data_IF_875300747108
#
_entry.id   IF_875300747108
#
_cell.length_a   1.000
_cell.length_b   1.000
_cell.length_c   1.000
_cell.angle_alpha   90.00
_cell.angle_beta   90.00
_cell.angle_gamma   90.00
#
_symmetry.space_group_name_H-M   'P 1'
#
loop_
_entity.id
_entity.type
_entity.pdbx_description
1 polymer ?
#
# COMPACT_ATOMS: atom_id res chain seq x y z
N UNK A 1 57.83 29.14 -27.92
CA UNK A 1 56.71 27.72 -28.47
C UNK A 1 55.92 27.42 -27.74
N UNK A 2 54.48 27.41 -27.70
CA UNK A 2 53.36 27.15 -26.92
C UNK A 2 52.99 26.09 -27.10
N UNK A 3 53.32 25.17 -26.07
CA UNK A 3 53.50 24.13 -26.06
C UNK A 3 51.47 23.53 -25.72
N UNK A 4 50.92 24.80 -25.40
CA UNK A 4 49.29 24.18 -25.18
C UNK A 4 48.56 23.87 -25.98
N UNK A 5 48.86 24.23 -27.94
CA UNK A 5 48.48 23.87 -28.54
C UNK A 5 48.16 22.62 -29.17
N UNK A 6 49.45 21.89 -28.65
CA UNK A 6 49.68 20.26 -29.32
C UNK A 6 48.58 19.24 -28.13
N UNK A 7 47.72 19.74 -27.18
CA UNK A 7 47.49 18.43 -26.04
C UNK A 7 46.28 18.86 -27.03
N UNK A 8 45.46 18.74 -27.75
CA UNK A 8 44.19 18.23 -28.10
C UNK A 8 43.83 17.17 -27.66
N UNK A 9 44.13 17.00 -26.08
CA UNK A 9 43.43 15.47 -25.53
C UNK A 9 42.38 14.98 -26.81
N UNK A 10 42.54 13.85 -27.53
CA UNK A 10 41.69 12.75 -27.70
C UNK A 10 40.21 13.42 -26.54
N UNK A 11 39.54 13.58 -26.74
CA UNK A 11 38.14 13.85 -25.54
C UNK A 11 37.54 12.47 -26.43
N UNK A 12 38.07 11.08 -25.32
CA UNK A 12 36.98 10.17 -25.28
C UNK A 12 36.11 10.20 -25.71
N UNK A 13 35.75 9.77 -27.04
CA UNK A 13 34.50 9.84 -27.23
C UNK A 13 33.34 9.19 -26.43
N UNK A 14 32.50 10.06 -25.34
CA UNK A 14 31.28 9.69 -24.56
C UNK A 14 30.76 8.36 -25.27
N UNK A 15 31.11 7.08 -24.79
CA UNK A 15 30.82 6.18 -25.22
C UNK A 15 29.11 6.13 -25.08
N UNK A 16 28.71 6.57 -26.21
CA UNK A 16 26.88 5.76 -26.08
C UNK A 16 26.26 5.34 -24.91
N UNK A 17 25.64 5.91 -24.34
CA UNK A 17 25.05 5.25 -22.87
C UNK A 17 24.56 3.81 -23.54
N UNK A 18 24.27 2.87 -23.86
CA UNK A 18 23.53 2.03 -24.09
C UNK A 18 22.14 1.88 -23.96
N UNK A 19 20.61 1.65 -24.46
CA UNK A 19 19.81 1.77 -24.08
C UNK A 19 19.38 0.81 -22.74
N UNK A 20 19.31 0.68 -21.42
CA UNK A 20 19.44 0.60 -20.18
C UNK A 20 17.81 -0.52 -20.12
N UNK A 21 17.26 -0.54 -21.07
CA UNK A 21 15.78 -1.54 -21.70
C UNK A 21 16.69 -2.84 -21.93
N UNK A 22 17.80 -2.84 -22.91
CA UNK A 22 18.17 -4.08 -23.72
C UNK A 22 18.76 -4.69 -22.74
N UNK A 23 19.14 -4.52 -21.45
CA UNK A 23 19.55 -5.52 -20.59
C UNK A 23 18.33 -5.51 -19.10
N UNK A 24 17.58 -5.53 -19.26
CA UNK A 24 16.35 -5.84 -18.53
C UNK A 24 15.10 -6.85 -18.78
N UNK A 25 15.02 -7.74 -17.67
CA UNK A 25 13.89 -8.96 -17.96
C UNK A 25 12.35 -8.56 -17.43
N UNK A 26 11.18 -9.05 -18.21
CA UNK A 26 10.07 -8.93 -17.08
C UNK A 26 9.88 -9.78 -16.36
N UNK A 27 8.96 -10.21 -15.41
CA UNK A 27 8.55 -10.87 -14.24
C UNK A 27 7.05 -10.36 -13.95
N UNK A 28 6.56 -11.39 -13.83
CA UNK A 28 5.12 -11.46 -13.92
C UNK A 28 4.91 -11.34 -12.52
N UNK A 29 3.77 -10.44 -11.87
CA UNK A 29 3.78 -9.94 -10.63
C UNK A 29 2.05 -11.09 -10.80
N UNK A 30 2.06 -11.64 -9.06
CA UNK A 30 1.11 -12.87 -8.53
C UNK A 30 0.51 -12.47 -7.83
N UNK A 31 -0.51 -12.08 -7.22
CA UNK A 31 -1.28 -11.82 -6.46
C UNK A 31 -1.58 -12.96 -5.36
N UNK A 32 -1.44 -12.88 -3.95
CA UNK A 32 -1.77 -13.99 -2.64
C UNK A 32 -3.25 -14.48 -3.39
N UNK A 33 -3.77 -16.33 -3.06
CA UNK A 33 -4.66 -16.50 -3.55
C UNK A 33 -5.96 -16.40 -2.46
N UNK A 34 -6.07 -15.13 -1.68
CA UNK A 34 -7.23 -14.68 -1.08
C UNK A 34 -8.19 -13.52 -2.34
N UNK A 35 -7.33 -12.85 -3.46
CA UNK A 35 -8.18 -12.47 -4.41
C UNK A 35 -7.95 -13.09 -5.82
N UNK A 36 -9.50 -12.98 -6.33
CA UNK A 36 -9.86 -13.33 -7.55
C UNK A 36 -8.99 -12.81 -8.31
N UNK A 37 -8.40 -12.10 -8.85
CA UNK A 37 -7.53 -12.14 -10.19
C UNK A 37 -5.88 -12.00 -9.25
N UNK A 38 -5.14 -12.93 -10.01
CA UNK A 38 -4.14 -13.58 -9.53
C UNK A 38 -3.21 -12.83 -10.47
N UNK A 39 -2.72 -11.99 -11.45
CA UNK A 39 -2.14 -11.36 -12.77
C UNK A 39 -2.36 -9.92 -12.40
N UNK A 40 -1.41 -9.70 -11.92
CA UNK A 40 -1.78 -7.77 -11.26
C UNK A 40 -0.87 -6.91 -11.94
N UNK A 41 0.16 -7.37 -12.94
CA UNK A 41 1.06 -6.76 -13.76
C UNK A 41 2.53 -7.51 -13.72
N UNK A 42 3.35 -6.63 -14.16
CA UNK A 42 4.83 -6.88 -14.66
C UNK A 42 5.77 -5.89 -13.82
N UNK A 43 7.05 -6.19 -13.75
CA UNK A 43 8.17 -5.93 -13.08
C UNK A 43 8.97 -5.67 -13.76
N UNK A 44 10.08 -5.10 -14.15
CA UNK A 44 11.33 -5.34 -14.69
C UNK A 44 12.36 -5.21 -13.54
N UNK A 45 13.44 -6.28 -14.43
CA UNK A 45 14.68 -6.04 -13.50
C UNK A 45 15.71 -6.06 -14.26
N UNK A 46 17.45 -5.59 -13.75
CA UNK A 46 18.08 -5.91 -14.58
C UNK A 46 18.83 -7.39 -14.65
N UNK A 47 19.25 -7.74 -15.78
CA UNK A 47 19.60 -9.43 -16.09
C UNK A 47 20.35 -9.55 -15.01
N UNK A 48 20.55 -10.68 -14.20
CA UNK A 48 21.61 -11.40 -13.50
C UNK A 48 23.27 -11.03 -14.36
N UNK A 49 23.82 -10.22 -13.57
CA UNK A 49 25.09 -10.54 -13.84
C UNK A 49 26.10 -9.96 -12.97
N UNK A 50 27.25 -11.39 -13.07
CA UNK A 50 28.00 -11.81 -11.01
C UNK A 50 27.33 -11.87 -10.45
N UNK A 51 27.49 -11.32 -9.21
CA UNK A 51 27.39 -11.50 -7.71
C UNK A 51 25.63 -10.54 -7.82
N UNK A 52 25.14 -9.55 -8.54
CA UNK A 52 23.99 -9.44 -8.78
C UNK A 52 22.73 -10.27 -9.43
N UNK A 53 21.77 -10.63 -8.53
CA UNK A 53 21.07 -12.09 -9.05
C UNK A 53 19.46 -11.10 -9.31
N UNK A 54 19.03 -11.46 -10.30
CA UNK A 54 17.98 -10.48 -10.93
C UNK A 54 17.00 -11.06 -9.55
N UNK A 55 16.40 -12.36 -9.17
CA UNK A 55 15.68 -13.08 -8.00
C UNK A 55 15.85 -12.14 -6.81
N UNK A 56 17.42 -11.72 -6.40
CA UNK A 56 17.43 -11.24 -5.27
C UNK A 56 16.95 -9.35 -4.96
N UNK A 57 17.28 -8.86 -6.16
CA UNK A 57 16.77 -7.86 -6.35
C UNK A 57 15.58 -6.99 -6.60
N UNK A 58 14.58 -8.43 -6.96
CA UNK A 58 13.12 -8.53 -7.07
C UNK A 58 12.43 -8.70 -5.60
N UNK A 59 13.10 -9.50 -4.65
CA UNK A 59 12.46 -9.97 -3.53
C UNK A 59 12.62 -8.24 -2.49
N UNK A 60 11.50 -8.14 -1.40
CA UNK A 60 11.35 -7.20 -1.13
C UNK A 60 10.75 -6.10 -2.11
N UNK A 61 10.31 -6.08 -3.09
CA UNK A 61 9.61 -5.18 -3.37
C UNK A 61 8.59 -5.01 -3.36
N UNK A 62 7.79 -3.54 -2.88
CA UNK A 62 6.52 -3.10 -2.62
C UNK A 62 5.76 -2.52 -4.00
N UNK A 63 4.87 -3.65 -4.26
CA UNK A 63 3.95 -2.75 -5.65
C UNK A 63 2.31 -2.24 -5.57
N UNK A 64 2.11 -1.27 -5.67
CA UNK A 64 0.66 -0.91 -5.23
C UNK A 64 -0.38 -1.44 -6.24
N UNK A 65 -1.41 -1.84 -6.01
CA UNK A 65 -2.30 -2.02 -6.97
C UNK A 65 -3.81 -1.96 -6.32
N UNK A 66 -4.73 -1.50 -7.30
CA UNK A 66 -5.82 -1.48 -6.92
C UNK A 66 -6.62 -2.32 -6.26
N UNK A 67 -7.35 -2.06 -5.73
CA UNK A 67 -8.41 -3.39 -4.80
C UNK A 67 -9.62 -4.01 -6.44
N UNK A 68 -9.89 -3.11 -6.69
CA UNK A 68 -10.89 -2.86 -7.86
C UNK A 68 -10.24 -3.67 -8.82
N UNK A 69 -8.95 -3.96 -9.48
CA UNK A 69 -8.68 -4.57 -10.61
C UNK A 69 -8.25 -6.41 -10.10
N UNK A 70 -8.02 -6.69 -8.71
CA UNK A 70 -7.97 -7.66 -8.07
C UNK A 70 -9.46 -7.86 -7.64
N UNK A 71 -9.94 -7.85 -7.44
CA UNK A 71 -11.78 -8.42 -7.09
C UNK A 71 -12.41 -8.28 -8.27
N UNK A 72 -12.26 -7.33 -9.20
CA UNK A 72 -13.14 -7.22 -10.65
C UNK A 72 -14.47 -6.42 -9.80
N UNK A 73 -14.59 -5.49 -9.10
CA UNK A 73 -15.09 -5.42 -8.07
C UNK A 73 -15.39 -3.04 -7.93
N UNK A 74 -15.88 -2.98 -9.16
CA UNK A 74 -15.57 -1.13 -9.01
C UNK A 74 -16.31 -0.64 -8.14
N UNK A 75 -16.15 -0.99 -6.91
CA UNK A 75 -17.09 0.05 -5.96
C UNK A 75 -15.60 -0.33 -5.03
N UNK A 76 -14.67 -1.20 -5.09
CA UNK A 76 -13.61 -1.48 -4.52
C UNK A 76 -12.31 -0.31 -5.07
N UNK A 77 -13.02 0.32 -5.90
CA UNK A 77 -11.74 1.41 -6.70
C UNK A 77 -10.69 2.41 -5.77
N UNK A 78 -11.74 2.59 -4.26
CA UNK A 78 -11.43 3.65 -4.00
C UNK A 78 -10.15 3.02 -3.12
N UNK A 79 -9.78 1.80 -2.85
CA UNK A 79 -8.35 0.86 -2.18
C UNK A 79 -7.84 0.90 -3.25
N UNK A 80 -6.45 1.02 -2.13
CA UNK A 80 -4.95 0.46 -3.00
C UNK A 80 -4.10 -0.48 -1.85
N UNK A 81 -3.96 -2.20 -2.18
CA UNK A 81 -3.59 -2.59 -1.68
C UNK A 81 -1.98 -2.80 -1.66
N UNK A 82 -1.30 -2.43 -1.21
CA UNK A 82 0.06 -2.47 -1.34
C UNK A 82 0.32 -4.29 -1.22
N UNK A 83 1.53 -4.67 -2.32
CA UNK A 83 1.91 -6.30 -2.10
C UNK A 83 3.23 -6.30 -2.43
N UNK A 84 4.11 -7.12 -1.34
CA UNK A 84 5.83 -7.42 -0.82
C UNK A 84 6.05 -8.27 -1.92
N UNK A 85 7.13 -8.62 -2.65
CA UNK A 85 7.82 -9.59 -2.95
C UNK A 85 8.20 -10.65 -2.38
N UNK A 86 7.94 -11.78 -2.06
CA UNK A 86 8.10 -12.74 -1.45
C UNK A 86 9.53 -13.29 -1.54
N UNK A 87 8.66 -14.47 -3.03
CA UNK A 87 9.69 -15.69 -3.43
C UNK A 87 9.16 -14.93 -4.82
N UNK A 88 10.37 -15.78 -5.72
CA UNK A 88 10.01 -15.75 -7.32
C UNK A 88 10.40 -17.52 -8.00
N UNK A 89 9.76 -17.50 -8.32
CA UNK A 89 9.65 -19.03 -9.11
C UNK A 89 9.50 -18.66 -10.72
N UNK A 90 10.54 -19.04 -11.02
CA UNK A 90 10.73 -18.68 -12.61
C UNK A 90 11.09 -17.49 -13.01
N UNK A 91 10.04 -17.10 -13.74
CA UNK A 91 9.40 -15.26 -13.69
C UNK A 91 8.12 -14.85 -12.91
N UNK A 92 7.57 -15.66 -12.59
CA UNK A 92 6.25 -15.52 -11.89
C UNK A 92 6.96 -14.82 -10.23
N UNK A 93 7.08 -13.53 -9.90
CA UNK A 93 6.97 -13.15 -8.11
C UNK A 93 5.83 -13.50 -7.52
N UNK A 94 5.99 -14.33 -6.90
CA UNK A 94 4.77 -14.43 -5.90
C UNK A 94 4.61 -12.95 -4.47
N UNK A 95 3.61 -13.02 -4.50
CA UNK A 95 3.66 -11.72 -3.20
C UNK A 95 3.01 -12.00 -1.83
N UNK A 96 2.52 -11.54 -1.16
CA UNK A 96 2.26 -11.60 -0.23
C UNK A 96 1.83 -9.74 0.47
N UNK A 97 0.77 -9.99 1.40
CA UNK A 97 -0.01 -8.63 1.52
C UNK A 97 1.25 -7.42 2.35
N UNK A 98 1.24 -6.41 2.19
CA UNK A 98 2.17 -5.84 2.91
C UNK A 98 1.21 -4.20 3.63
N UNK A 99 0.19 -4.12 3.05
CA UNK A 99 -0.66 -2.97 3.38
C UNK A 99 -2.16 -2.73 3.08
N UNK A 100 -2.32 -1.72 3.00
CA UNK A 100 -3.87 -0.85 2.40
C UNK A 100 -4.10 0.40 2.77
N UNK A 101 -4.37 1.07 2.11
CA UNK A 101 -4.41 2.61 1.59
C UNK A 101 -5.83 2.85 1.24
N UNK A 102 -6.31 3.94 1.90
CA UNK A 102 -7.18 4.61 1.01
C UNK A 102 -6.84 5.59 0.09
N UNK A 103 -7.68 6.01 -1.32
CA UNK A 103 -7.04 6.48 -2.32
C UNK A 103 -6.92 8.01 -2.19
N UNK A 104 -6.34 9.04 -2.61
CA UNK A 104 -6.03 10.36 -2.04
C UNK A 104 -8.06 11.16 -2.38
N UNK A 105 -8.13 10.61 -3.34
CA UNK A 105 -9.93 11.24 -3.89
C UNK A 105 -10.81 11.10 -2.66
N UNK A 106 -10.60 9.57 -2.35
CA UNK A 106 -11.36 9.26 -1.15
C UNK A 106 -11.42 9.94 0.27
N UNK A 107 -10.28 10.04 0.35
CA UNK A 107 -9.71 11.10 1.56
C UNK A 107 -10.45 12.44 1.68
N UNK A 108 -10.57 12.75 0.41
CA UNK A 108 -10.62 14.32 0.26
C UNK A 108 -12.08 14.53 0.29
N UNK A 109 -12.73 13.52 0.01
CA UNK A 109 -14.18 13.46 -0.07
C UNK A 109 -14.68 13.05 1.62
N UNK A 110 -14.12 12.21 1.81
CA UNK A 110 -14.93 11.78 3.31
C UNK A 110 -14.78 13.50 4.51
N UNK A 111 -13.51 14.14 4.18
CA UNK A 111 -13.16 15.02 4.94
C UNK A 111 -14.64 16.60 4.54
N UNK A 112 -15.36 17.01 5.42
CA UNK A 112 -16.68 17.68 5.24
C UNK A 112 -16.39 19.01 6.50
N UNK A 113 -16.97 20.41 6.00
CA UNK A 113 -17.10 20.89 7.31
C UNK A 113 -18.29 20.85 8.23
N UNK A 114 -18.26 21.50 9.43
CA UNK A 114 -19.68 20.94 10.20
C UNK A 114 -19.50 19.66 10.98
N UNK A 115 -18.65 19.05 10.86
CA UNK A 115 -18.41 17.65 11.85
C UNK A 115 -17.18 17.77 12.20
N UNK A 116 -17.35 16.38 12.86
CA UNK A 116 -15.93 16.46 13.71
C UNK A 116 -15.61 15.11 13.55
N UNK A 117 -13.82 15.21 13.16
CA UNK A 117 -13.23 14.32 12.56
C UNK A 117 -12.51 13.66 13.64
N UNK A 118 -12.77 12.31 13.94
CA UNK A 118 -12.37 11.32 15.02
C UNK A 118 -11.36 10.71 14.30
N UNK A 119 -10.06 10.81 14.73
CA UNK A 119 -9.01 9.51 14.34
C UNK A 119 -8.46 8.62 15.66
N UNK A 120 -8.19 7.35 15.25
CA UNK A 120 -7.65 6.63 16.01
C UNK A 120 -6.81 5.65 15.01
N UNK A 121 -5.43 5.29 16.04
CA UNK A 121 -4.72 4.22 15.99
C UNK A 121 -4.01 3.24 16.80
N UNK A 122 -3.90 2.25 16.21
CA UNK A 122 -3.21 1.41 17.18
C UNK A 122 -2.07 0.42 16.74
N UNK A 123 -1.20 -0.08 17.11
CA UNK A 123 -0.23 -1.19 16.84
C UNK A 123 -0.89 -2.43 17.71
N UNK A 124 -0.80 -3.29 17.03
CA UNK A 124 -1.49 -4.58 17.58
C UNK A 124 -0.40 -5.64 17.04
N UNK A 125 -0.39 -6.66 17.57
CA UNK A 125 0.25 -7.92 17.12
C UNK A 125 -0.59 -9.04 16.64
N UNK A 126 -0.61 -9.50 15.97
CA UNK A 126 -1.39 -10.82 15.27
C UNK A 126 -1.27 -11.88 15.75
N UNK A 127 -1.86 -13.17 15.51
CA UNK A 127 -1.29 -14.57 16.09
C UNK A 127 -0.22 -15.08 15.69
N UNK A 128 -0.07 -14.83 14.71
CA UNK A 128 1.32 -15.20 13.36
C UNK A 128 3.04 -14.21 13.87
N UNK A 129 1.97 -13.34 14.67
CA UNK A 129 3.66 -12.67 15.29
C UNK A 129 3.58 -11.27 14.54
N UNK A 130 3.34 -11.07 13.54
CA UNK A 130 3.24 -9.63 12.95
C UNK A 130 2.59 -8.73 13.58
N UNK A 131 3.17 -7.41 13.24
CA UNK A 131 2.74 -6.02 13.64
C UNK A 131 2.14 -5.34 13.01
N UNK A 132 0.88 -4.97 13.36
CA UNK A 132 0.13 -4.24 12.26
C UNK A 132 -0.38 -3.04 12.89
N UNK A 133 -0.15 -1.59 12.26
CA UNK A 133 -0.81 -0.57 12.61
C UNK A 133 -1.73 -0.28 11.82
N UNK A 134 -2.94 0.05 12.71
CA UNK A 134 -4.45 -0.07 12.16
C UNK A 134 -4.87 1.54 12.34
N UNK A 135 -5.51 1.74 11.14
CA UNK A 135 -5.88 3.29 11.58
C UNK A 135 -7.67 3.06 11.17
N UNK A 136 -8.11 4.08 12.21
CA UNK A 136 -9.95 4.23 11.77
C UNK A 136 -10.19 5.49 11.96
N UNK A 137 -10.85 5.95 10.90
CA UNK A 137 -11.46 7.47 10.77
C UNK A 137 -12.71 7.48 11.11
N UNK A 138 -13.57 8.49 11.69
CA UNK A 138 -15.45 8.30 12.21
C UNK A 138 -15.22 9.62 11.97
N UNK A 139 -16.44 9.97 11.69
CA UNK A 139 -17.47 11.28 11.78
C UNK A 139 -18.48 11.27 12.25
N UNK A 140 -18.76 12.36 13.03
CA UNK A 140 -20.14 12.67 13.48
C UNK A 140 -21.33 12.98 12.18
N UNK A 141 -22.43 12.34 13.01
CA UNK A 141 -23.20 12.00 11.94
C UNK A 141 -24.75 13.07 12.41
N UNK A 142 -25.10 13.53 11.56
CA UNK A 142 -26.40 14.89 11.69
C UNK A 142 -27.57 14.06 11.80
N UNK A 143 -28.22 13.88 13.09
CA UNK A 143 -29.38 13.44 13.15
C UNK A 143 -30.78 13.74 12.25
N UNK A 144 -31.87 13.68 11.63
CA UNK A 144 -32.72 13.31 11.09
C UNK A 144 -33.30 14.74 11.63
N UNK A 145 -33.67 15.07 12.60
CA UNK A 145 -34.44 15.84 12.99
C UNK A 145 -33.90 17.07 13.31
N UNK A 146 -32.23 17.17 13.26
CA UNK A 146 -31.57 18.57 13.70
C UNK A 146 -31.59 19.47 13.06
N UNK A 147 -32.01 20.99 13.61
CA UNK A 147 -32.16 22.10 12.56
C UNK A 147 -31.06 22.53 13.32
N UNK A 148 -29.93 22.75 13.51
CA UNK A 148 -28.75 22.64 13.93
C UNK A 148 -27.92 22.41 12.71
N UNK A 149 -27.08 23.17 11.85
CA UNK A 149 -26.37 23.25 10.61
C UNK A 149 -25.13 22.35 11.31
N UNK A 150 -24.24 22.42 12.36
CA UNK A 150 -23.13 21.37 12.95
C UNK A 150 -23.73 20.09 13.88
N UNK A 151 -22.34 19.73 13.70
CA UNK A 151 -23.07 18.25 14.65
C UNK A 151 -21.82 17.65 14.88
N UNK A 152 -20.98 18.83 15.88
CA UNK A 152 -19.44 18.48 16.70
C UNK A 152 -20.08 17.79 17.83
N UNK A 153 -19.00 16.83 17.89
CA UNK A 153 -19.06 16.41 19.42
C UNK A 153 -17.78 17.32 20.57
N UNK A 154 -18.35 16.90 21.46
CA UNK A 154 -17.90 17.56 22.49
C UNK A 154 -16.28 16.36 22.90
N UNK A 155 -15.14 17.26 23.54
CA UNK A 155 -13.87 16.74 23.56
C UNK A 155 -13.82 15.16 24.57
N UNK A 156 -14.49 15.34 25.37
CA UNK A 156 -15.20 14.23 26.33
C UNK A 156 -15.65 13.08 25.96
N UNK A 157 -16.73 13.30 25.08
CA UNK A 157 -17.28 12.37 23.85
C UNK A 157 -16.53 11.71 22.68
N UNK A 158 -14.97 12.64 22.11
CA UNK A 158 -14.31 12.26 21.20
C UNK A 158 -13.64 11.21 21.40
N UNK A 159 -13.25 11.40 23.48
CA UNK A 159 -11.81 10.78 23.68
C UNK A 159 -12.88 9.16 24.33
N UNK A 160 -13.99 9.18 24.64
CA UNK A 160 -15.21 7.90 24.42
C UNK A 160 -14.25 6.85 23.83
N UNK A 161 -15.12 7.62 22.22
CA UNK A 161 -15.32 7.02 20.62
C UNK A 161 -13.82 6.25 21.01
N UNK A 162 -12.55 7.27 20.62
CA UNK A 162 -11.36 6.86 20.58
C UNK A 162 -11.12 5.82 20.99
N UNK A 163 -11.50 6.00 22.81
CA UNK A 163 -11.13 4.58 23.32
C UNK A 163 -11.81 3.23 23.01
N UNK A 164 -12.99 3.15 22.57
CA UNK A 164 -13.90 1.88 22.16
C UNK A 164 -13.41 1.67 20.84
N UNK A 165 -12.45 2.59 19.24
CA UNK A 165 -11.89 2.48 18.67
C UNK A 165 -11.24 1.59 18.59
N UNK A 166 -10.08 2.13 19.71
CA UNK A 166 -9.14 1.23 20.04
C UNK A 166 -9.01 0.10 20.64
N UNK A 167 -10.18 -0.09 21.35
CA UNK A 167 -10.46 -1.04 21.95
C UNK A 167 -11.02 -2.30 20.82
N UNK A 168 -11.93 -1.94 20.09
CA UNK A 168 -12.19 -2.85 18.87
C UNK A 168 -11.50 -3.49 17.73
N UNK A 169 -10.39 -2.39 17.60
CA UNK A 169 -9.11 -2.96 16.56
C UNK A 169 -8.97 -3.57 17.62
N UNK A 170 -7.83 -3.51 18.62
CA UNK A 170 -6.99 -4.56 19.84
C UNK A 170 -7.58 -5.82 19.51
N UNK A 171 -9.13 -6.01 20.30
CA UNK A 171 -9.46 -7.13 20.67
C UNK A 171 -9.18 -7.88 18.70
N UNK A 172 -9.97 -7.60 17.80
CA UNK A 172 -10.02 -8.17 16.22
C UNK A 172 -8.90 -8.15 16.13
N UNK A 173 -7.86 -7.77 16.08
CA UNK A 173 -6.68 -8.30 15.24
C UNK A 173 -5.58 -8.91 15.84
N UNK A 174 -5.93 -9.17 17.41
CA UNK A 174 -5.14 -10.48 18.61
C UNK A 174 -5.76 -11.65 18.65
N UNK A 175 -6.98 -11.93 17.68
CA UNK A 175 -7.38 -13.26 17.73
C UNK A 175 -7.22 -13.92 16.37
N UNK A 176 -7.04 -13.07 15.32
CA UNK A 176 -6.71 -13.86 14.01
C UNK A 176 -5.08 -13.71 13.45
N UNK A 177 -5.41 -14.36 12.53
CA UNK A 177 -4.01 -14.54 11.37
C UNK A 177 -4.03 -13.21 10.59
N UNK A 178 -2.44 -12.67 10.17
CA UNK A 178 -2.78 -11.49 9.34
C UNK A 178 -3.72 -11.41 7.87
N UNK A 179 -3.73 -13.37 7.47
CA UNK A 179 -4.41 -13.12 5.86
C UNK A 179 -6.43 -13.21 6.33
N UNK A 180 -6.54 -13.57 7.73
CA UNK A 180 -8.15 -13.66 7.63
C UNK A 180 -7.62 -11.98 8.68
N UNK A 181 -7.34 -11.75 9.04
CA UNK A 181 -7.72 -9.91 9.41
C UNK A 181 -7.85 -9.23 8.04
N UNK A 182 -7.08 -8.98 7.00
CA UNK A 182 -6.96 -8.82 5.74
C UNK A 182 -8.56 -8.81 5.21
N UNK A 183 -8.77 -10.31 4.83
CA UNK A 183 -10.17 -10.90 4.82
C UNK A 183 -11.34 -9.70 5.70
N UNK A 184 -11.55 -9.26 6.32
CA UNK A 184 -12.02 -8.66 7.35
C UNK A 184 -11.96 -7.00 7.07
N UNK A 185 -10.30 -6.91 6.68
CA UNK A 185 -10.58 -5.11 6.41
C UNK A 185 -11.10 -4.85 5.01
N UNK A 186 -10.96 -5.73 4.09
CA UNK A 186 -11.31 -5.60 2.60
C UNK A 186 -13.02 -4.72 2.73
N UNK A 187 -14.36 -5.83 3.43
CA UNK A 187 -15.30 -5.20 2.98
C UNK A 187 -15.70 -4.20 4.36
N UNK A 188 -14.49 -3.74 4.95
CA UNK A 188 -14.96 -2.72 6.06
C UNK A 188 -15.85 -3.14 7.09
N UNK A 189 -15.79 -4.38 7.15
CA UNK A 189 -16.54 -5.12 8.36
C UNK A 189 -16.43 -5.19 9.91
N UNK A 190 -15.00 -4.55 9.76
CA UNK A 190 -14.60 -3.81 11.96
C UNK A 190 -15.07 -2.63 12.16
N UNK A 191 -15.11 -1.85 10.96
CA UNK A 191 -15.59 -0.61 11.20
C UNK A 191 -17.12 -0.07 11.32
N UNK A 192 -18.01 -1.34 10.83
CA UNK A 192 -19.54 -1.28 10.95
C UNK A 192 -20.07 -1.16 12.52
#
# INVERSE_FOLDING_TARGET
KNKRLTKGGKKGGKKKAGDPFLRKEWYDIKAPSMFSVRNCGKTLVSRTQGTKIATEELKGRVLEVNLADLNNDEDQASKKIRLCIEEVQGRNCLTDFHGMTLTRDKICSLIKKWQTLIEAHVDVKTTDGYVVRMFCVAFTKRRPDQVKANCYAQSAQIRKIRAKMVEIMTQEANKVQLRDLVKRLIPESIGK
#
